data_IF_016534968117
#
_entry.id   IF_016534968117
#
_cell.length_a   1.000
_cell.length_b   1.000
_cell.length_c   1.000
_cell.angle_alpha   90.00
_cell.angle_beta   90.00
_cell.angle_gamma   90.00
#
_symmetry.space_group_name_H-M   'P 1'
#
loop_
_entity.id
_entity.type
_entity.pdbx_description
1 polymer ?
#
# COMPACT_ATOMS: atom_id res chain seq x y z
N UNK A 1 18.70 18.04 -12.41
CA UNK A 1 17.16 18.72 -12.71
C UNK A 1 16.40 17.87 -11.06
N UNK A 2 15.22 18.40 -10.48
CA UNK A 2 14.46 18.07 -9.83
C UNK A 2 13.87 16.95 -10.77
N UNK A 3 13.09 16.05 -10.26
CA UNK A 3 12.25 14.77 -10.70
C UNK A 3 11.43 15.30 -9.82
N UNK A 4 10.16 15.63 -10.37
CA UNK A 4 9.15 16.14 -10.00
C UNK A 4 8.19 14.45 -10.31
N UNK A 5 7.00 14.66 -9.02
CA UNK A 5 6.34 13.20 -8.94
C UNK A 5 4.83 13.72 -9.55
N UNK A 6 4.62 12.95 -10.36
CA UNK A 6 3.30 13.11 -11.11
C UNK A 6 2.03 13.21 -10.39
N UNK A 7 0.74 13.97 -9.59
CA UNK A 7 -0.14 13.50 -8.84
C UNK A 7 -0.66 12.55 -9.39
N UNK A 8 -1.43 12.47 -11.01
CA UNK A 8 -2.03 10.78 -11.20
C UNK A 8 -0.62 9.90 -11.06
N UNK A 9 -1.23 8.90 -10.56
CA UNK A 9 -0.40 7.87 -10.45
C UNK A 9 -0.91 6.88 -11.66
N UNK A 10 0.76 6.28 -12.28
CA UNK A 10 0.01 5.99 -13.98
C UNK A 10 0.20 4.47 -13.72
N UNK A 11 -0.95 3.96 -14.53
CA UNK A 11 -1.75 2.27 -14.60
C UNK A 11 -0.45 1.51 -14.15
N UNK A 12 0.83 1.33 -14.88
CA UNK A 12 2.20 0.57 -15.25
C UNK A 12 2.62 1.02 -13.29
N UNK A 13 2.26 1.72 -12.44
CA UNK A 13 2.95 1.88 -11.64
C UNK A 13 3.34 1.54 -10.48
N UNK A 14 4.52 0.70 -10.09
CA UNK A 14 4.85 -0.08 -8.78
C UNK A 14 3.94 0.63 -7.52
N UNK A 15 3.10 0.05 -6.92
CA UNK A 15 2.63 0.34 -5.51
C UNK A 15 3.31 -0.62 -4.52
N UNK A 16 3.64 -0.11 -3.28
CA UNK A 16 3.98 -0.76 -1.96
C UNK A 16 3.73 -0.61 -0.59
N UNK A 17 3.04 -1.78 -0.17
CA UNK A 17 2.38 -1.53 0.78
C UNK A 17 3.50 -2.25 2.06
N UNK A 18 3.51 -1.85 3.38
CA UNK A 18 4.35 -2.33 4.76
C UNK A 18 3.19 -3.74 5.23
N UNK A 19 4.32 -4.86 5.34
CA UNK A 19 4.27 -6.32 6.01
C UNK A 19 4.47 -6.15 7.13
N UNK A 20 3.66 -6.50 8.23
CA UNK A 20 3.85 -6.58 9.70
C UNK A 20 3.70 -8.31 10.09
N UNK A 21 4.66 -8.42 11.52
CA UNK A 21 3.94 -10.13 11.82
C UNK A 21 2.91 -9.99 12.09
N UNK A 22 2.21 -9.11 12.58
CA UNK A 22 0.54 -9.08 13.00
C UNK A 22 -0.28 -9.72 11.77
N UNK A 23 0.06 -9.54 10.20
CA UNK A 23 -0.30 -9.54 9.22
C UNK A 23 -0.20 -11.10 8.91
N UNK A 24 0.46 -11.90 9.88
CA UNK A 24 0.77 -13.33 9.60
C UNK A 24 -0.38 -13.70 10.86
N UNK A 25 -1.27 -15.29 10.46
CA UNK A 25 -1.36 -15.98 11.50
C UNK A 25 -0.65 -16.49 12.63
N UNK A 26 -0.97 -16.67 14.04
CA UNK A 26 -0.07 -17.19 15.03
C UNK A 26 1.63 -16.72 15.07
N UNK A 27 1.95 -15.25 13.91
CA UNK A 27 3.26 -14.57 13.46
C UNK A 27 3.90 -15.49 12.92
N UNK A 28 3.64 -16.62 12.57
CA UNK A 28 4.09 -18.04 11.04
C UNK A 28 4.49 -16.78 9.97
N UNK A 29 5.92 -16.93 9.58
CA UNK A 29 5.76 -15.89 8.42
C UNK A 29 6.26 -16.97 7.03
N UNK A 30 5.04 -16.69 6.83
CA UNK A 30 4.81 -17.46 5.34
C UNK A 30 3.79 -17.18 4.26
N UNK A 31 3.44 -17.17 2.86
CA UNK A 31 2.52 -16.49 2.46
C UNK A 31 1.30 -17.25 2.63
N UNK A 32 1.15 -18.62 2.98
CA UNK A 32 -0.33 -19.48 3.35
C UNK A 32 -1.08 -18.53 4.93
N UNK A 33 0.18 -18.23 5.68
CA UNK A 33 0.01 -18.33 6.57
C UNK A 33 -0.74 -16.37 6.82
N UNK A 34 -0.30 -15.48 5.81
CA UNK A 34 -0.47 -14.33 5.42
C UNK A 34 -2.55 -14.04 5.54
N UNK A 35 -2.40 -12.83 6.52
CA UNK A 35 -4.68 -12.48 6.62
C UNK A 35 -4.74 -11.99 5.59
N UNK A 36 -4.82 -12.55 4.46
CA UNK A 36 -5.06 -11.36 3.32
C UNK A 36 -6.08 -10.54 3.00
N UNK A 37 -7.47 -10.76 4.30
CA UNK A 37 -8.49 -10.06 4.10
C UNK A 37 -8.05 -9.06 5.17
N UNK A 38 -7.21 -8.67 5.68
CA UNK A 38 -6.93 -7.47 6.52
C UNK A 38 -5.73 -6.76 6.47
N UNK A 39 -4.77 -6.64 5.28
CA UNK A 39 -3.96 -6.10 4.65
C UNK A 39 -3.90 -4.92 3.61
N UNK A 40 -5.22 -4.59 3.21
CA UNK A 40 -5.88 -3.35 2.49
C UNK A 40 -6.79 -3.18 3.46
N UNK A 41 -6.47 -3.15 4.56
CA UNK A 41 -7.58 -2.70 5.80
C UNK A 41 -7.24 -0.86 6.17
N UNK A 42 -8.17 0.04 6.07
CA UNK A 42 -7.40 1.06 6.18
C UNK A 42 -7.27 1.59 7.78
N UNK A 43 -6.23 2.12 8.13
CA UNK A 43 -5.79 3.03 9.31
C UNK A 43 -5.94 4.44 9.35
N UNK A 44 -6.28 5.26 10.24
CA UNK A 44 -6.84 6.76 9.65
C UNK A 44 -6.67 7.46 8.55
N UNK A 45 -7.64 7.29 7.69
CA UNK A 45 -7.71 7.79 6.56
C UNK A 45 -7.79 7.10 4.87
N UNK A 46 -6.98 5.72 5.50
CA UNK A 46 -6.70 5.37 3.80
C UNK A 46 -5.77 3.77 4.37
N UNK A 47 -5.33 3.20 3.21
CA UNK A 47 -4.15 2.18 3.11
C UNK A 47 -3.10 2.75 2.70
N UNK A 48 -1.78 3.23 3.73
CA UNK A 48 -1.04 3.73 3.14
C UNK A 48 0.10 2.85 2.41
N UNK A 49 0.61 3.57 0.90
CA UNK A 49 1.34 3.18 -0.05
C UNK A 49 2.53 3.63 -0.80
N UNK A 50 3.47 3.43 -0.78
CA UNK A 50 4.78 3.88 -1.68
C UNK A 50 5.22 3.43 -3.00
N UNK A 51 5.14 4.87 -3.87
CA UNK A 51 5.27 4.45 -5.19
C UNK A 51 6.86 4.40 -5.46
N UNK A 52 6.80 3.06 -5.69
CA UNK A 52 8.30 1.97 -6.22
C UNK A 52 9.19 3.39 -6.77
N UNK A 53 8.82 3.72 -8.09
CA UNK A 53 9.37 4.51 -8.90
C UNK A 53 10.26 5.97 -8.29
N UNK A 54 9.49 6.19 -7.28
CA UNK A 54 9.70 7.19 -6.72
C UNK A 54 10.75 7.29 -5.41
N UNK A 55 10.56 6.07 -4.95
CA UNK A 55 11.32 5.36 -3.58
C UNK A 55 11.78 4.14 -3.58
N UNK A 56 13.60 4.24 -2.85
CA UNK A 56 13.79 2.95 -3.26
C UNK A 56 13.52 2.46 -2.03
N UNK A 57 13.93 0.84 -2.23
CA UNK A 57 13.44 -0.20 -1.50
C UNK A 57 13.74 0.08 0.02
N UNK A 58 14.90 0.32 0.57
CA UNK A 58 15.28 0.73 1.70
C UNK A 58 14.82 1.72 2.56
N UNK A 59 14.25 2.92 1.41
CA UNK A 59 13.52 4.14 1.76
C UNK A 59 12.56 3.80 2.30
N UNK A 60 11.55 2.66 1.69
CA UNK A 60 10.47 2.32 2.06
C UNK A 60 10.49 1.38 3.14
N UNK A 61 11.87 0.48 3.34
CA UNK A 61 11.90 0.19 4.50
C UNK A 61 12.24 0.98 5.94
N UNK A 62 13.14 2.03 5.94
CA UNK A 62 12.65 3.00 6.78
C UNK A 62 11.91 3.69 7.32
N UNK A 63 10.91 4.26 6.09
CA UNK A 63 9.68 4.61 6.47
C UNK A 63 8.83 3.62 7.16
N UNK A 64 8.72 2.21 6.66
CA UNK A 64 7.81 1.24 7.28
C UNK A 64 8.25 1.20 8.75
N UNK A 65 9.41 1.11 9.09
CA UNK A 65 10.30 0.83 10.62
C UNK A 65 10.04 2.13 11.29
N UNK A 66 9.21 3.31 10.59
CA UNK A 66 9.38 4.56 11.34
C UNK A 66 7.82 4.30 11.54
N UNK A 67 6.78 3.87 11.15
CA UNK A 67 5.36 3.92 11.35
C UNK A 67 5.23 2.58 12.15
N UNK A 68 6.29 1.68 12.62
CA UNK A 68 5.94 0.33 13.34
C UNK A 68 5.57 0.10 14.80
N UNK A 69 5.53 1.25 15.55
CA UNK A 69 5.80 1.44 16.74
C UNK A 69 4.73 0.89 17.65
N UNK A 70 5.78 -0.51 17.92
CA UNK A 70 5.18 -1.68 18.55
C UNK A 70 4.82 -2.59 17.36
N UNK A 71 5.10 -2.47 16.16
CA UNK A 71 5.42 -3.73 15.17
C UNK A 71 6.40 -4.22 15.06
N UNK A 72 6.15 -5.44 14.36
CA UNK A 72 7.90 -6.20 13.67
C UNK A 72 7.91 -5.80 11.91
N UNK A 73 8.29 -4.85 11.75
CA UNK A 73 8.42 -5.17 10.41
C UNK A 73 8.79 -6.22 9.58
N UNK A 74 8.06 -7.34 8.71
CA UNK A 74 8.92 -7.95 7.91
C UNK A 74 8.79 -8.08 6.29
N UNK A 75 7.89 -7.06 5.80
CA UNK A 75 8.27 -7.45 4.34
C UNK A 75 7.43 -6.27 3.57
N UNK A 76 7.45 -6.48 2.16
CA UNK A 76 6.33 -5.89 1.62
C UNK A 76 5.13 -6.37 0.70
N UNK A 77 4.13 -5.87 0.48
CA UNK A 77 3.29 -6.38 -0.37
C UNK A 77 3.35 -5.15 -1.95
N UNK A 78 3.35 -5.75 -3.15
CA UNK A 78 3.71 -4.84 -4.47
C UNK A 78 2.39 -5.42 -5.46
N UNK A 79 2.47 -4.29 -5.92
CA UNK A 79 0.78 -4.36 -7.04
C UNK A 79 0.80 -3.75 -8.26
N UNK A 80 0.65 -3.57 -9.25
CA UNK A 80 0.70 -2.59 -10.39
C UNK A 80 -0.44 -1.83 -10.03
N UNK A 81 -0.79 -0.68 -9.99
CA UNK A 81 -1.95 -0.10 -10.48
C UNK A 81 -3.11 -0.50 -11.39
N UNK A 82 -2.69 -0.68 -12.32
CA UNK A 82 -3.55 -1.48 -13.40
C UNK A 82 -3.77 -3.20 -12.79
N UNK A 83 -3.62 -3.80 -11.69
CA UNK A 83 -4.42 -4.74 -11.11
C UNK A 83 -4.91 -4.39 -10.29
N UNK A 84 -4.71 -3.31 -9.13
CA UNK A 84 -5.93 -2.72 -8.43
C UNK A 84 -7.28 -2.26 -9.43
N UNK A 85 -7.07 -1.73 -10.38
CA UNK A 85 -8.49 -1.29 -11.24
C UNK A 85 -8.77 -2.46 -11.91
N UNK A 86 -8.50 -3.25 -11.97
CA UNK A 86 -8.93 -4.71 -12.91
C UNK A 86 -9.57 -5.05 -11.78
N UNK A 87 -8.80 -5.30 -10.41
CA UNK A 87 -9.68 -5.89 -9.67
C UNK A 87 -10.54 -5.23 -8.79
N UNK A 88 -10.87 -4.43 -8.96
CA UNK A 88 -12.05 -3.00 -8.56
C UNK A 88 -13.09 -2.94 -9.68
N UNK A 89 -12.85 -2.47 -10.81
CA UNK A 89 -14.17 -2.99 -11.65
C UNK A 89 -14.66 -4.53 -11.88
N UNK A 90 -13.81 -5.68 -11.55
CA UNK A 90 -14.60 -7.20 -11.72
C UNK A 90 -15.51 -6.90 -10.08
N UNK A 91 -15.09 -6.14 -9.29
CA UNK A 91 -15.34 -6.45 -8.03
C UNK A 91 -16.88 -5.76 -8.24
N UNK A 92 -17.10 -4.49 -8.71
CA UNK A 92 -18.35 -3.32 -9.05
C UNK A 92 -19.37 -4.29 -9.62
N UNK A 93 -18.65 -5.31 -10.66
CA UNK A 93 -19.66 -5.72 -12.23
C UNK A 93 -20.04 -6.67 -11.33
N UNK A 94 -19.53 -7.52 -10.55
CA UNK A 94 -20.23 -9.10 -10.42
C UNK A 94 -20.93 -9.23 -8.53
N UNK A 95 -19.73 -8.12 -8.11
CA UNK A 95 -20.51 -8.42 -6.63
C UNK A 95 -20.81 -7.24 -5.81
N UNK A 96 -20.26 -5.75 -6.13
CA UNK A 96 -20.90 -4.94 -5.17
C UNK A 96 -20.51 -3.83 -6.06
N UNK A 97 -22.26 -3.35 -6.26
CA UNK A 97 -21.90 -2.03 -7.69
C UNK A 97 -21.59 -1.07 -7.37
N UNK A 98 -21.84 -0.41 -5.63
CA UNK A 98 -21.82 0.56 -5.37
C UNK A 98 -20.21 0.51 -4.60
N UNK A 99 -19.54 -0.22 -5.15
CA UNK A 99 -17.90 -0.44 -4.53
C UNK A 99 -17.03 0.49 -5.16
N UNK A 100 -16.98 1.98 -4.30
CA UNK A 100 -15.59 3.07 -4.88
C UNK A 100 -14.50 2.53 -3.65
N UNK A 101 -13.34 3.01 -4.67
CA UNK A 101 -12.16 2.74 -3.95
C UNK A 101 -11.08 3.33 -5.11
N UNK A 102 -10.20 4.58 -4.17
CA UNK A 102 -9.23 4.97 -5.18
C UNK A 102 -7.69 5.12 -4.80
N UNK A 103 -6.58 5.53 -5.19
CA UNK A 103 -5.17 5.89 -5.12
C UNK A 103 -4.81 7.24 -5.45
N UNK A 104 -4.64 7.67 -3.95
CA UNK A 104 -4.43 9.24 -4.62
C UNK A 104 -2.57 9.33 -4.04
N UNK A 105 -2.22 10.07 -5.05
CA UNK A 105 -0.71 10.79 -4.48
C UNK A 105 -1.28 11.35 -3.12
N UNK A 106 -0.51 11.13 -2.08
CA UNK A 106 -0.82 11.90 -0.88
C UNK A 106 0.72 12.85 -0.16
N UNK A 107 1.44 12.60 -0.99
CA UNK A 107 2.94 13.27 -0.32
C UNK A 107 2.64 13.68 1.20
N UNK A 108 4.03 13.14 2.02
CA UNK A 108 3.91 13.75 3.67
C UNK A 108 5.32 14.46 3.91
N UNK A 109 4.93 15.21 4.70
CA UNK A 109 6.08 16.24 5.58
C UNK A 109 7.08 15.46 5.99
N UNK A 110 8.21 16.06 6.93
CA UNK A 110 9.40 15.35 7.58
C UNK A 110 8.40 15.46 9.12
N UNK A 111 7.17 15.62 9.30
CA UNK A 111 6.17 15.21 10.19
C UNK A 111 5.12 14.76 10.18
N UNK A 112 4.97 13.75 8.85
CA UNK A 112 4.45 12.48 8.44
C UNK A 112 2.92 13.38 8.18
N UNK A 113 2.77 14.41 7.91
CA UNK A 113 1.36 15.25 7.77
C UNK A 113 1.55 15.46 6.10
N UNK A 114 0.22 15.53 5.74
CA UNK A 114 -0.30 15.55 3.98
C UNK A 114 0.20 17.10 3.73
N UNK A 115 1.34 16.84 2.26
CA UNK A 115 1.49 18.43 1.70
C UNK A 115 0.62 18.93 0.89
N UNK A 116 0.15 19.88 1.25
CA UNK A 116 -0.83 20.79 0.55
C UNK A 116 -1.44 20.07 -0.79
N UNK A 117 -2.38 19.15 -1.38
CA UNK A 117 -2.61 18.97 -3.04
C UNK A 117 -2.32 20.13 -4.00
N UNK A 118 -2.01 21.00 -3.77
CA UNK A 118 -1.68 22.31 -4.73
C UNK A 118 -0.36 22.42 -5.62
N UNK A 119 0.33 21.83 -4.06
CA UNK A 119 2.04 22.25 -4.36
C UNK A 119 2.64 21.31 -5.22
N UNK A 120 3.38 21.27 -5.99
CA UNK A 120 4.65 21.05 -6.40
C UNK A 120 5.31 20.08 -6.06
N UNK A 121 5.30 18.65 -6.32
CA UNK A 121 6.29 17.79 -5.05
C UNK A 121 7.12 17.05 -5.39
N UNK A 122 8.49 17.04 -5.28
CA UNK A 122 10.27 16.33 -6.16
C UNK A 122 9.98 15.54 -5.79
N UNK A 123 11.38 14.70 -6.16
CA UNK A 123 11.71 13.63 -5.44
C UNK A 123 12.91 13.98 -4.50
N UNK A 124 13.40 15.00 -4.35
CA UNK A 124 14.46 15.92 -2.86
C UNK A 124 13.59 16.71 -1.98
N UNK A 125 12.31 16.48 -2.31
CA UNK A 125 11.25 17.34 -1.17
C UNK A 125 11.23 16.69 -0.04
N UNK A 126 11.58 17.47 1.33
CA UNK A 126 11.62 16.62 2.54
C UNK A 126 10.47 16.16 2.78
N UNK A 127 10.90 14.57 3.30
CA UNK A 127 9.54 13.91 4.45
C UNK A 127 9.30 12.71 3.53
N UNK A 128 7.98 12.45 2.99
CA UNK A 128 7.90 11.40 2.11
C UNK A 128 7.01 11.84 1.02
N UNK A 129 8.08 12.32 -0.21
CA UNK A 129 7.40 12.63 -1.45
C UNK A 129 6.35 11.42 -2.22
N UNK A 130 7.03 10.40 -2.29
CA UNK A 130 6.60 9.41 -3.04
C UNK A 130 5.16 8.33 -2.20
N UNK A 131 4.57 8.86 -0.96
CA UNK A 131 3.39 8.56 -0.46
C UNK A 131 2.43 8.33 -1.14
N UNK A 132 1.06 7.74 -1.11
CA UNK A 132 0.16 7.11 -2.05
C UNK A 132 -0.83 6.81 -0.67
N UNK A 133 -2.02 6.79 -1.13
CA UNK A 133 -3.32 6.66 -0.11
C UNK A 133 -4.23 5.42 -0.95
N UNK A 134 -4.71 4.45 -1.05
CA UNK A 134 -5.56 3.47 -0.95
C UNK A 134 -6.58 3.99 -0.10
N UNK A 135 -7.98 4.84 -0.77
CA UNK A 135 -9.14 4.78 0.17
C UNK A 135 -10.19 4.44 -0.62
N UNK A 136 -10.67 4.29 0.54
CA UNK A 136 -12.34 3.87 0.34
C UNK A 136 -13.55 4.97 0.54
N UNK A 137 -14.00 5.25 -0.38
CA UNK A 137 -15.25 6.35 -0.55
C UNK A 137 -16.36 5.62 -0.11
N UNK A 138 -16.32 4.83 -0.73
CA UNK A 138 -17.88 4.02 -1.04
C UNK A 138 -17.85 3.05 -0.72
N UNK A 139 -17.32 2.15 0.65
CA UNK A 139 -17.40 0.24 0.78
C UNK A 139 -18.49 -0.10 0.61
N UNK A 140 -19.69 0.58 0.05
CA UNK A 140 -21.46 0.26 0.39
C UNK A 140 -21.46 -0.04 1.61
N UNK A 141 -21.93 1.27 2.71
CA UNK A 141 -22.69 1.16 3.71
C UNK A 141 -24.29 0.47 3.50
N UNK A 142 -23.92 -1.32 3.80
CA UNK A 142 -25.31 -2.24 4.24
C UNK A 142 -24.95 -1.26 5.87
N UNK A 143 -26.21 -0.82 6.12
CA UNK A 143 -26.68 -1.13 7.40
C UNK A 143 -26.23 -2.29 7.90
N UNK A 144 -26.07 -2.40 9.06
CA UNK A 144 -25.16 -3.77 9.79
C UNK A 144 -23.86 -4.37 9.11
N UNK A 145 -22.42 -3.44 8.15
CA UNK A 145 -21.56 -4.42 7.58
C UNK A 145 -20.26 -3.75 8.65
N UNK A 146 -21.07 -5.02 10.02
CA UNK A 146 -19.84 -5.13 10.55
C UNK A 146 -19.19 -6.34 10.61
N UNK A 147 -17.96 -6.84 10.71
CA UNK A 147 -17.23 -6.62 10.47
C UNK A 147 -16.64 -5.92 8.53
N UNK A 148 -16.51 -4.55 8.27
CA UNK A 148 -15.70 -4.19 6.96
C UNK A 148 -15.99 -5.49 6.01
N UNK A 149 -17.21 -6.02 5.76
CA UNK A 149 -16.73 -7.40 4.75
C UNK A 149 -16.62 -6.63 2.99
N UNK A 150 -16.83 -6.07 2.44
CA UNK A 150 -16.50 -5.23 1.56
C UNK A 150 -15.01 -5.26 1.45
N UNK A 151 -14.62 -4.35 2.30
CA UNK A 151 -12.86 -3.80 2.16
C UNK A 151 -12.33 -5.56 2.51
N UNK A 152 -12.59 -6.08 3.17
CA UNK A 152 -12.08 -7.72 3.68
C UNK A 152 -12.59 -8.74 2.45
N UNK A 153 -13.66 -8.59 1.22
CA UNK A 153 -13.21 -9.42 0.53
C UNK A 153 -12.79 -8.64 -0.37
N UNK A 154 -12.38 -7.25 -1.17
CA UNK A 154 -12.20 -7.19 -1.65
C UNK A 154 -10.66 -7.07 -1.33
N UNK A 155 -9.93 -6.58 -0.35
CA UNK A 155 -8.33 -7.04 0.26
C UNK A 155 -8.22 -8.75 -0.22
N UNK A 156 -8.87 -9.35 -0.13
CA UNK A 156 -8.46 -10.75 -0.68
C UNK A 156 -8.09 -11.17 -1.93
N UNK A 157 -9.07 -10.17 -2.76
CA UNK A 157 -9.35 -10.50 -4.33
C UNK A 157 -7.88 -10.10 -4.69
N UNK A 158 -7.71 -8.49 -3.99
CA UNK A 158 -6.39 -7.26 -4.67
C UNK A 158 -4.76 -8.32 -3.86
N UNK A 159 -5.02 -8.93 -3.35
CA UNK A 159 -4.19 -9.95 -2.64
C UNK A 159 -3.62 -11.13 -3.34
N UNK A 160 -4.19 -11.73 -4.09
CA UNK A 160 -4.37 -12.57 -5.36
C UNK A 160 -2.74 -12.50 -5.98
N UNK A 161 -3.39 -10.68 -6.55
CA UNK A 161 -2.66 -10.45 -7.80
C UNK A 161 -1.65 -9.58 -7.75
N UNK A 162 -0.98 -9.57 -6.16
CA UNK A 162 -0.04 -9.14 -5.24
C UNK A 162 1.12 -9.97 -5.18
N UNK A 163 2.51 -9.80 -5.49
CA UNK A 163 3.05 -10.69 -5.03
C UNK A 163 3.68 -10.00 -2.99
N UNK A 164 3.95 -10.79 -2.18
CA UNK A 164 4.83 -10.75 -1.20
C UNK A 164 5.78 -11.14 -0.95
N UNK A 165 6.97 -10.23 -0.50
CA UNK A 165 8.58 -9.97 -0.78
C UNK A 165 8.71 -10.03 0.95
N UNK A 166 9.03 -10.91 1.12
CA UNK A 166 9.75 -11.11 3.02
C UNK A 166 11.44 -10.74 2.78
N UNK A 167 11.65 -9.25 3.69
CA UNK A 167 13.01 -9.12 3.90
C UNK A 167 13.73 -10.59 4.92
N UNK A 168 14.74 -10.85 4.04
CA UNK A 168 14.96 -11.54 4.82
C UNK A 168 16.51 -11.35 6.24
N UNK A 169 16.73 -9.52 6.32
CA UNK A 169 17.15 -9.16 6.98
C UNK A 169 16.43 -7.91 7.54
N UNK A 170 15.44 -7.95 8.66
CA UNK A 170 14.20 -7.20 8.93
C UNK A 170 14.64 -6.03 9.60
N UNK A 171 16.13 -6.08 10.38
CA UNK A 171 16.69 -6.20 11.49
C UNK A 171 17.91 -4.95 11.02
N UNK A 172 18.52 -5.26 9.93
CA UNK A 172 19.25 -4.61 8.94
C UNK A 172 18.43 -2.84 8.08
N UNK A 173 19.35 -1.74 8.25
CA UNK A 173 18.76 -0.78 7.37
C UNK A 173 18.27 -0.71 6.19
N UNK A 174 19.24 -1.48 4.88
CA UNK A 174 19.61 -1.77 3.76
C UNK A 174 18.73 -2.64 3.74
N UNK A 175 18.17 -2.82 2.49
CA UNK A 175 17.06 -4.06 1.79
C UNK A 175 17.84 -4.75 0.46
N UNK A 176 18.35 -5.40 0.92
CA UNK A 176 19.35 -6.20 -0.23
C UNK A 176 19.43 -6.77 -1.61
N UNK A 177 17.70 -6.44 -1.78
CA UNK A 177 16.84 -7.14 -3.07
C UNK A 177 16.42 -6.40 -4.28
N UNK A 178 16.53 -6.55 -5.56
CA UNK A 178 15.73 -5.84 -6.58
C UNK A 178 14.77 -6.25 -6.39
N UNK A 179 14.10 -6.86 -5.61
CA UNK A 179 12.59 -7.80 -5.73
C UNK A 179 11.26 -6.95 -6.24
N UNK A 180 11.17 -5.24 -6.24
CA UNK A 180 10.12 -4.84 -6.56
C UNK A 180 9.68 -4.58 -8.18
N UNK A 181 10.80 -4.63 -8.90
CA UNK A 181 10.96 -4.70 -10.56
C UNK A 181 10.81 -5.48 -11.36
N UNK A 182 10.59 -7.00 -10.28
CA UNK A 182 9.96 -8.40 -11.17
C UNK A 182 8.79 -8.60 -10.91
N UNK A 183 8.06 -7.10 -10.41
CA UNK A 183 6.43 -6.84 -10.43
C UNK A 183 5.89 -7.40 -11.79
N UNK A 184 5.75 -8.28 -12.46
CA UNK A 184 5.32 -7.98 -14.32
C UNK A 184 3.48 -8.39 -13.74
#
# INVERSE_FOLDING_TARGET
>A
MPVLIPKEIADDEILVHYIFDRNFKNKIISIEKLVSKDIFLPNKGGVSLQRNFYCKESKCKEFAKGVAIGKVYIGFIVFRKSHFEKVKQNYILNERKEFEADIFSTPLDEHFQYLPKEMEVYLDTPGNPAHADLIYENPALKENESPNTAIRSFSRKLSKDCKLIIDSSPLSDSFDDDEFKKVV
#
